data_IF_979377439275
#
_entry.id   IF_979377439275
#
_cell.length_a   1.000
_cell.length_b   1.000
_cell.length_c   1.000
_cell.angle_alpha   90.00
_cell.angle_beta   90.00
_cell.angle_gamma   90.00
#
_symmetry.space_group_name_H-M   'P 1'
#
loop_
_entity.id
_entity.type
_entity.pdbx_description
1 polymer ?
#
# COMPACT_ATOMS: atom_id res chain seq x y z
N UNK A 1 34.81 28.28 0.53
CA UNK A 1 34.58 27.14 0.80
C UNK A 1 33.25 26.34 0.45
N UNK A 2 31.99 26.74 -0.07
CA UNK A 2 30.70 26.28 -0.06
C UNK A 2 29.85 25.90 -1.21
N UNK A 3 30.91 26.09 -2.17
CA UNK A 3 30.38 25.66 -3.61
C UNK A 3 30.81 24.08 -4.57
N UNK A 4 31.74 22.93 -3.71
CA UNK A 4 32.77 22.17 -3.95
C UNK A 4 31.05 21.05 -3.76
N UNK A 5 31.01 20.80 -2.79
CA UNK A 5 30.48 19.74 -2.14
C UNK A 5 29.04 19.66 -2.88
N UNK A 6 28.68 20.61 -3.31
CA UNK A 6 26.93 20.53 -4.42
C UNK A 6 27.38 19.55 -5.46
N UNK A 7 28.02 19.77 -6.24
CA UNK A 7 28.71 19.25 -7.35
C UNK A 7 28.63 17.61 -7.64
N UNK A 8 28.94 16.94 -6.14
CA UNK A 8 29.05 15.17 -6.23
C UNK A 8 27.54 14.41 -5.79
N UNK A 9 26.32 14.95 -5.44
CA UNK A 9 25.46 14.85 -4.95
C UNK A 9 24.39 14.33 -6.01
N UNK A 10 24.33 15.05 -6.57
CA UNK A 10 23.39 15.44 -7.99
C UNK A 10 23.32 15.04 -9.38
N UNK A 11 24.47 13.87 -9.47
CA UNK A 11 24.96 13.24 -10.86
C UNK A 11 24.88 11.91 -11.02
N UNK A 12 23.25 11.26 -9.97
CA UNK A 12 23.00 9.95 -10.46
C UNK A 12 21.90 10.18 -11.39
N UNK A 13 22.03 9.63 -12.62
CA UNK A 13 21.00 9.77 -13.66
C UNK A 13 20.41 8.38 -12.96
N UNK A 14 18.89 8.85 -12.45
CA UNK A 14 18.46 7.69 -11.74
C UNK A 14 17.15 6.99 -12.69
N UNK A 15 18.20 6.18 -13.36
CA UNK A 15 17.72 4.84 -14.10
C UNK A 15 17.03 4.30 -13.02
N UNK A 16 16.08 4.46 -11.86
CA UNK A 16 16.01 4.10 -10.77
C UNK A 16 15.21 2.23 -11.01
N UNK A 17 15.43 1.21 -10.95
CA UNK A 17 15.03 -0.17 -10.82
C UNK A 17 13.62 0.28 -9.81
N UNK A 18 13.88 0.73 -8.63
CA UNK A 18 12.58 0.72 -8.23
C UNK A 18 10.88 1.63 -9.15
N UNK A 19 11.05 2.66 -9.70
CA UNK A 19 10.88 3.82 -10.75
C UNK A 19 9.82 2.16 -12.00
N UNK A 20 10.67 0.99 -12.28
CA UNK A 20 10.40 0.35 -13.09
C UNK A 20 9.32 -1.08 -12.26
N UNK A 21 9.94 -1.27 -11.14
CA UNK A 21 8.40 -1.89 -9.83
C UNK A 21 7.42 -0.96 -9.67
N UNK A 22 6.99 0.00 -9.22
CA UNK A 22 6.27 1.07 -9.20
C UNK A 22 5.12 0.83 -10.40
N UNK A 23 5.98 1.17 -11.88
CA UNK A 23 4.66 0.90 -13.08
C UNK A 23 4.39 -0.36 -12.74
N UNK A 24 5.13 -1.76 -13.16
CA UNK A 24 5.08 -3.25 -12.36
C UNK A 24 3.66 -3.31 -11.61
N UNK A 25 3.76 -2.71 -10.10
CA UNK A 25 2.84 -2.67 -9.34
C UNK A 25 1.41 -2.09 -9.95
N UNK A 26 1.45 -0.70 -10.58
CA UNK A 26 0.10 0.09 -11.05
C UNK A 26 -0.54 -0.68 -12.38
N UNK A 27 0.55 -1.47 -12.68
CA UNK A 27 -0.02 -2.11 -14.38
C UNK A 27 -0.57 -3.45 -13.67
N UNK A 28 -0.47 -3.92 -12.73
CA UNK A 28 -1.51 -4.98 -12.14
C UNK A 28 -3.12 -4.73 -12.26
N UNK A 29 -3.63 -5.12 -13.40
CA UNK A 29 -5.11 -5.35 -13.34
C UNK A 29 -5.52 -6.56 -12.48
N UNK A 30 -6.98 -6.59 -12.38
CA UNK A 30 -7.60 -7.05 -11.27
C UNK A 30 -8.54 -7.75 -12.07
N UNK A 31 -9.00 -9.11 -12.20
CA UNK A 31 -9.19 -9.78 -13.42
C UNK A 31 -9.97 -11.04 -12.74
N UNK A 32 -10.25 -11.49 -11.67
CA UNK A 32 -10.09 -12.53 -11.33
C UNK A 32 -10.47 -12.47 -9.41
N UNK A 33 -11.94 -13.21 -9.19
CA UNK A 33 -12.00 -12.87 -7.91
C UNK A 33 -10.72 -13.45 -6.63
N UNK A 34 -10.44 -14.96 -6.53
CA UNK A 34 -9.12 -14.92 -6.27
C UNK A 34 -8.29 -14.56 -5.78
N UNK A 35 -7.56 -13.76 -6.94
CA UNK A 35 -6.49 -12.44 -7.19
C UNK A 35 -6.40 -11.34 -6.21
N UNK A 36 -8.43 -11.31 -6.16
CA UNK A 36 -8.92 -9.83 -5.63
C UNK A 36 -9.18 -10.57 -4.28
N UNK A 37 -9.25 -11.38 -3.63
CA UNK A 37 -9.26 -11.61 -2.23
C UNK A 37 -7.87 -11.90 -1.94
N UNK A 38 -6.85 -12.70 -2.57
CA UNK A 38 -5.72 -12.93 -2.13
C UNK A 38 -5.16 -11.56 -1.48
N UNK A 39 -5.07 -10.27 -2.83
CA UNK A 39 -4.55 -9.53 -2.26
C UNK A 39 -5.02 -8.49 -1.32
N UNK A 40 -6.27 -8.55 -0.71
CA UNK A 40 -7.35 -7.97 0.04
C UNK A 40 -6.63 -8.46 1.48
N UNK A 41 -6.45 -9.83 1.27
CA UNK A 41 -5.77 -10.96 2.31
C UNK A 41 -4.43 -10.15 2.75
N UNK A 42 -3.66 -9.89 1.82
CA UNK A 42 -1.86 -10.19 2.32
C UNK A 42 -1.25 -8.38 2.45
N UNK A 43 -2.44 -7.52 1.62
CA UNK A 43 -2.10 -6.23 1.78
C UNK A 43 -2.94 -5.70 2.93
N UNK A 44 -2.55 -5.47 4.03
CA UNK A 44 -3.63 -4.97 4.89
C UNK A 44 -4.29 -3.55 5.04
N UNK A 45 -5.56 -3.02 5.45
CA UNK A 45 -6.34 -2.14 5.56
C UNK A 45 -5.78 -1.11 6.67
N UNK A 46 -5.01 -1.57 7.29
CA UNK A 46 -3.89 -1.05 8.38
C UNK A 46 -2.92 -0.69 7.63
N UNK A 47 -2.30 0.30 8.20
CA UNK A 47 -0.85 0.95 7.92
C UNK A 47 0.55 -0.70 9.00
N UNK A 48 1.24 -1.68 8.11
CA UNK A 48 1.60 -2.34 9.07
C UNK A 48 2.58 -2.18 9.99
N UNK A 49 2.99 -1.02 9.99
CA UNK A 49 3.77 0.07 10.87
C UNK A 49 3.34 0.81 12.08
N UNK A 50 1.99 0.84 11.81
CA UNK A 50 0.66 1.76 12.36
C UNK A 50 0.02 0.89 13.93
N UNK A 51 1.13 0.86 15.19
CA UNK A 51 0.97 -0.31 16.25
C UNK A 51 0.67 0.50 17.54
N UNK A 52 -0.09 0.12 18.50
CA UNK A 52 -0.30 0.43 19.44
C UNK A 52 0.25 -0.82 20.22
N UNK A 53 1.41 -0.46 21.04
CA UNK A 53 1.69 -1.73 22.15
C UNK A 53 1.40 -0.86 23.52
N UNK A 54 1.30 -1.71 24.42
CA UNK A 54 0.44 -2.12 25.29
C UNK A 54 1.20 -2.43 26.11
N UNK A 55 1.91 -1.68 27.44
CA UNK A 55 2.90 -2.08 28.20
C UNK A 55 2.58 -1.57 29.61
N UNK A 56 1.96 -2.77 30.48
CA UNK A 56 0.93 -1.81 31.72
C UNK A 56 0.10 -0.77 31.53
N UNK A 57 0.29 0.15 32.31
CA UNK A 57 -0.53 1.02 32.41
C UNK A 57 -0.38 2.39 31.25
N UNK A 58 0.85 1.82 30.79
CA UNK A 58 0.96 2.57 29.63
C UNK A 58 0.83 2.73 28.30
N UNK A 59 0.19 3.11 27.11
CA UNK A 59 0.28 2.78 25.82
C UNK A 59 1.23 3.21 25.22
N UNK A 60 1.96 2.78 24.11
CA UNK A 60 3.29 3.41 23.48
C UNK A 60 2.43 3.53 21.85
N UNK A 61 1.91 4.33 21.12
CA UNK A 61 1.46 4.04 20.00
C UNK A 61 2.92 4.58 18.51
N UNK A 62 3.34 3.13 17.93
CA UNK A 62 3.96 3.77 16.93
C UNK A 62 3.23 4.29 15.85
N UNK A 63 3.69 5.85 15.27
CA UNK A 63 2.44 6.41 14.30
C UNK A 63 2.68 5.53 13.04
N UNK A 64 1.96 6.28 12.25
CA UNK A 64 2.00 5.56 10.61
C UNK A 64 3.20 5.79 10.14
N UNK A 65 3.94 5.31 9.85
CA UNK A 65 5.44 5.46 9.25
C UNK A 65 5.21 4.56 7.49
N UNK A 66 3.72 4.75 6.98
CA UNK A 66 3.57 4.21 5.91
C UNK A 66 4.43 4.99 4.35
N UNK A 67 4.56 6.44 4.93
CA UNK A 67 5.58 7.13 3.35
C UNK A 67 6.64 6.27 3.68
N UNK A 68 7.53 5.70 4.37
CA UNK A 68 8.85 5.28 4.35
C UNK A 68 8.99 4.16 3.66
N UNK A 69 7.66 2.87 3.15
CA UNK A 69 7.81 2.27 2.31
C UNK A 69 7.54 2.74 0.90
N UNK A 70 8.46 3.34 -0.12
CA UNK A 70 8.62 3.26 -1.32
C UNK A 70 7.76 2.88 -2.49
N UNK A 71 6.98 1.95 -2.51
CA UNK A 71 6.06 0.87 -3.03
C UNK A 71 4.44 1.24 -2.11
N UNK A 72 4.16 2.44 -1.15
CA UNK A 72 3.29 2.02 -0.35
C UNK A 72 2.04 2.79 -1.19
N UNK A 73 1.87 3.75 -2.20
CA UNK A 73 0.55 4.49 -3.10
C UNK A 73 0.25 3.41 -4.06
N UNK A 74 1.15 2.82 -4.37
CA UNK A 74 1.24 1.74 -5.41
C UNK A 74 0.71 0.27 -4.84
N UNK A 75 0.89 -0.12 -3.61
CA UNK A 75 0.12 -0.98 -2.99
C UNK A 75 -1.29 -0.89 -2.45
N UNK A 76 -1.36 0.20 -1.85
CA UNK A 76 -2.95 1.06 -1.55
C UNK A 76 -3.78 1.21 -2.54
N UNK A 77 -3.16 1.70 -3.94
CA UNK A 77 -4.13 1.66 -4.58
C UNK A 77 -4.15 0.26 -5.18
N UNK A 78 -3.74 -0.60 -5.52
CA UNK A 78 -3.66 -2.07 -5.53
C UNK A 78 -5.20 -2.63 -4.84
N UNK A 79 -4.51 -2.19 -3.11
CA UNK A 79 -5.95 -3.04 -2.38
C UNK A 79 -7.07 -2.20 -2.64
N UNK A 80 -7.17 -1.20 -2.98
CA UNK A 80 -8.56 -0.30 -3.40
C UNK A 80 -9.11 -0.92 -4.69
N UNK A 81 -8.15 -1.24 -5.53
CA UNK A 81 -8.75 -2.06 -6.89
C UNK A 81 -9.17 -3.17 -6.92
N UNK A 82 -8.67 -4.08 -5.78
CA UNK A 82 -9.07 -5.45 -5.59
C UNK A 82 -10.94 -5.59 -4.65
N UNK A 83 -10.38 -4.38 -3.74
CA UNK A 83 -11.67 -4.17 -3.08
C UNK A 83 -12.87 -3.70 -3.98
N UNK A 84 -12.71 -2.84 -4.69
CA UNK A 84 -13.85 -2.20 -5.96
C UNK A 84 -14.17 -3.42 -7.05
N UNK A 85 -13.48 -4.63 -7.54
CA UNK A 85 -13.59 -5.61 -7.88
C UNK A 85 -14.25 -6.50 -7.27
N UNK A 86 -14.23 -6.84 -5.46
CA UNK A 86 -14.99 -7.86 -5.03
C UNK A 86 -16.26 -7.02 -5.17
N UNK A 87 -16.60 -5.86 -4.96
CA UNK A 87 -17.55 -5.05 -4.28
C UNK A 87 -18.69 -5.02 -5.78
N UNK A 88 -18.12 -4.78 -7.01
CA UNK A 88 -18.86 -4.79 -7.88
C UNK A 88 -18.87 -6.17 -8.66
N UNK A 89 -18.38 -7.69 -8.24
CA UNK A 89 -18.94 -8.75 -8.38
C UNK A 89 -19.71 -9.47 -7.43
N UNK A 90 -19.69 -8.98 -6.17
CA UNK A 90 -21.34 -8.75 -4.97
C UNK A 90 -21.98 -8.15 -5.86
N UNK A 91 -22.17 -6.98 -6.24
CA UNK A 91 -23.26 -6.48 -7.03
C UNK A 91 -24.27 -6.88 -8.25
N UNK A 92 -22.76 -7.23 -8.85
CA UNK A 92 -23.52 -8.23 -10.13
C UNK A 92 -24.35 -9.61 -9.35
N UNK A 93 -23.56 -10.09 -8.59
CA UNK A 93 -24.13 -11.78 -8.37
C UNK A 93 -25.43 -11.56 -7.20
N UNK A 94 -25.75 -10.47 -6.69
CA UNK A 94 -26.30 -10.08 -5.41
C UNK A 94 -26.65 -10.33 -3.94
N UNK A 95 -25.72 -9.84 -3.37
CA UNK A 95 -25.67 -10.50 -1.83
C UNK A 95 -24.24 -9.79 -0.91
N UNK A 96 -25.00 -8.72 -0.32
CA UNK A 96 -25.17 -8.41 1.09
C UNK A 96 -23.37 -7.62 1.52
N UNK A 97 -23.45 -6.24 1.47
CA UNK A 97 -22.37 -5.45 2.19
C UNK A 97 -22.76 -5.78 3.89
N UNK A 98 -21.78 -6.20 4.64
CA UNK A 98 -21.27 -5.35 6.07
C UNK A 98 -19.76 -5.90 6.32
N UNK A 99 -18.95 -6.64 6.07
CA UNK A 99 -17.96 -6.60 6.45
C UNK A 99 -16.45 -5.74 5.91
N UNK A 100 -17.06 -5.60 4.64
CA UNK A 100 -15.50 -4.51 4.51
C UNK A 100 -15.30 -3.16 5.15
N UNK A 101 -16.31 -2.56 6.54
CA UNK A 101 -16.38 -1.90 7.06
C UNK A 101 -15.75 -1.71 7.93
N UNK A 102 -15.34 -3.42 8.83
CA UNK A 102 -15.20 -3.59 10.23
C UNK A 102 -13.58 -3.33 10.27
N UNK A 103 -12.77 -3.33 9.21
CA UNK A 103 -11.05 -3.63 9.49
C UNK A 103 -10.53 -2.14 9.34
#
# INVERSE_FOLDING_TARGET
MKNFVRNLIFQFSEINPLTRLRHKLDAIEITDRATAEWICNHIPARCPFERRIYWFSNSFSIPPLCKLNPFYRELVALRLRATTYLMNEIDEVGEYSESFLRS
#
